data_IF_543050335419
#
_entry.id   IF_543050335419
#
_cell.length_a   1.000
_cell.length_b   1.000
_cell.length_c   1.000
_cell.angle_alpha   90.00
_cell.angle_beta   90.00
_cell.angle_gamma   90.00
#
_symmetry.space_group_name_H-M   'P 1'
#
loop_
_entity.id
_entity.type
_entity.pdbx_description
1 polymer ?
#
# COMPACT_ATOMS: atom_id res chain seq x y z
N UNK A 1 6.09 26.97 27.90
CA UNK A 1 4.53 25.81 27.96
C UNK A 1 3.66 26.02 27.45
N UNK A 2 3.51 27.16 28.28
CA UNK A 2 2.16 27.77 27.88
C UNK A 2 1.29 28.24 25.98
N UNK A 3 2.32 28.61 25.61
CA UNK A 3 2.22 28.95 24.17
C UNK A 3 1.88 27.99 23.11
N UNK A 4 2.52 26.39 23.66
CA UNK A 4 2.24 25.06 22.66
C UNK A 4 1.14 24.58 23.17
N UNK A 5 0.77 24.51 24.37
CA UNK A 5 -0.69 24.26 24.94
C UNK A 5 -1.92 24.61 24.04
N UNK A 6 -1.70 26.01 24.29
CA UNK A 6 -2.45 26.89 23.61
C UNK A 6 -2.77 26.76 22.22
N UNK A 7 -1.58 26.44 21.11
CA UNK A 7 -1.67 25.77 19.78
C UNK A 7 -2.01 24.68 19.57
N UNK A 8 -1.59 23.99 19.93
CA UNK A 8 -2.93 22.59 19.89
C UNK A 8 -3.81 22.83 20.30
N UNK A 9 -4.50 23.51 21.27
CA UNK A 9 -5.74 23.39 21.89
C UNK A 9 -6.52 24.24 20.58
N UNK A 10 -6.00 25.33 19.80
CA UNK A 10 -6.79 26.37 18.60
C UNK A 10 -7.11 25.25 17.62
N UNK A 11 -5.52 24.45 17.36
CA UNK A 11 -5.47 23.50 15.84
C UNK A 11 -6.72 22.67 16.06
N UNK A 12 -6.77 21.62 17.15
CA UNK A 12 -7.95 20.60 17.17
C UNK A 12 -9.38 21.37 17.30
N UNK A 13 -9.72 22.53 17.96
CA UNK A 13 -10.62 22.96 17.79
C UNK A 13 -11.04 23.61 17.06
N UNK A 14 -10.19 23.59 15.73
CA UNK A 14 -10.90 24.05 14.37
C UNK A 14 -11.50 22.87 13.32
N UNK A 15 -11.35 21.66 14.01
CA UNK A 15 -11.84 20.81 13.68
C UNK A 15 -12.80 19.73 14.62
N UNK A 16 -13.27 20.36 15.36
CA UNK A 16 -14.29 20.26 16.72
C UNK A 16 -13.60 18.98 17.43
N UNK A 17 -12.63 18.93 17.77
CA UNK A 17 -12.02 18.11 18.96
C UNK A 17 -11.17 19.12 20.03
N UNK A 18 -11.66 18.34 20.84
CA UNK A 18 -11.40 19.10 22.27
C UNK A 18 -10.31 18.03 22.85
N UNK A 19 -9.38 18.61 23.64
CA UNK A 19 -8.49 18.68 24.99
C UNK A 19 -9.05 17.92 26.38
N UNK A 20 -9.51 16.83 26.39
CA UNK A 20 -9.83 15.98 27.69
C UNK A 20 -11.19 16.71 27.66
N UNK A 21 -12.03 16.85 26.74
CA UNK A 21 -13.27 16.78 26.60
C UNK A 21 -14.00 15.57 26.97
N UNK A 22 -15.57 15.29 26.52
CA UNK A 22 -15.94 14.41 27.51
C UNK A 22 -16.92 13.55 25.69
N UNK A 23 -16.70 13.95 24.51
CA UNK A 23 -16.99 13.15 23.63
C UNK A 23 -16.38 11.82 23.00
N UNK A 24 -16.62 10.80 22.44
CA UNK A 24 -15.76 9.91 22.20
C UNK A 24 -14.23 9.70 21.32
N UNK A 25 -14.39 11.02 20.43
CA UNK A 25 -12.96 11.42 19.39
C UNK A 25 -12.53 12.44 20.39
N UNK A 26 -12.55 12.98 21.43
CA UNK A 26 -11.73 14.09 22.13
C UNK A 26 -10.47 13.11 22.56
N UNK A 27 -9.31 13.75 22.56
CA UNK A 27 -8.35 13.88 23.20
C UNK A 27 -8.09 13.47 24.59
N UNK A 28 -7.77 12.61 25.22
CA UNK A 28 -7.45 12.31 27.06
C UNK A 28 -5.76 12.57 26.99
N UNK A 29 -5.03 13.48 27.16
CA UNK A 29 -4.22 13.60 27.41
C UNK A 29 -3.32 13.35 28.69
N UNK A 30 -2.68 12.37 28.81
CA UNK A 30 -2.10 11.69 30.21
C UNK A 30 -0.63 12.32 30.76
N UNK A 31 0.41 13.22 29.50
CA UNK A 31 1.53 13.74 29.64
C UNK A 31 1.31 14.94 28.84
N UNK A 32 1.86 16.46 29.96
CA UNK A 32 1.65 17.32 28.85
C UNK A 32 2.87 17.73 28.13
N UNK A 33 3.88 16.97 27.77
CA UNK A 33 4.97 16.86 27.18
C UNK A 33 4.68 16.51 25.46
N UNK A 34 3.32 15.98 25.76
CA UNK A 34 2.69 15.39 23.97
C UNK A 34 2.75 17.33 23.22
N UNK A 35 2.53 17.74 24.20
CA UNK A 35 1.96 19.75 23.07
C UNK A 35 3.47 19.79 22.72
N UNK A 36 4.39 19.86 23.18
CA UNK A 36 5.54 20.22 22.30
C UNK A 36 6.05 19.44 21.46
N UNK A 37 6.03 17.91 21.39
CA UNK A 37 6.49 16.93 21.12
C UNK A 37 5.75 16.88 19.60
N UNK A 38 4.11 17.00 19.28
CA UNK A 38 3.18 16.95 18.46
C UNK A 38 3.63 18.38 17.35
N UNK A 39 3.80 19.45 18.14
CA UNK A 39 4.45 20.59 16.97
C UNK A 39 5.55 20.26 16.71
N UNK A 40 6.33 20.16 17.27
CA UNK A 40 8.05 19.67 16.39
C UNK A 40 7.64 18.44 15.65
N UNK A 41 7.10 17.43 15.88
CA UNK A 41 7.06 16.08 14.97
C UNK A 41 5.91 15.72 14.36
N UNK A 42 4.85 16.63 14.34
CA UNK A 42 3.65 16.29 13.54
C UNK A 42 3.12 15.30 13.81
N UNK A 43 2.62 14.25 12.50
CA UNK A 43 1.91 12.81 12.92
C UNK A 43 2.56 12.09 13.27
N UNK A 44 3.86 11.89 13.11
CA UNK A 44 5.00 10.63 13.47
C UNK A 44 4.80 11.10 14.89
N UNK A 45 5.19 12.03 15.38
CA UNK A 45 5.05 12.60 16.88
C UNK A 45 3.54 11.85 17.64
N UNK A 46 2.41 12.45 16.52
CA UNK A 46 1.21 11.91 17.13
C UNK A 46 1.23 10.97 17.41
N UNK A 47 1.37 9.81 16.16
CA UNK A 47 1.35 8.43 16.31
C UNK A 47 2.49 7.91 17.57
N UNK A 48 3.38 8.21 18.08
CA UNK A 48 4.49 7.71 18.58
C UNK A 48 3.60 8.16 20.32
N UNK A 49 3.50 9.54 20.65
CA UNK A 49 2.70 9.21 21.82
C UNK A 49 2.03 8.57 22.02
N UNK A 50 1.03 8.36 20.95
CA UNK A 50 -0.30 7.49 21.50
C UNK A 50 0.51 6.06 21.90
N UNK A 51 1.79 5.37 21.05
CA UNK A 51 1.85 4.37 21.49
C UNK A 51 2.49 4.56 22.68
N UNK A 52 3.47 5.15 23.14
CA UNK A 52 3.67 5.87 24.77
C UNK A 52 2.82 6.15 25.59
N UNK A 53 1.44 6.18 25.26
CA UNK A 53 0.78 6.36 25.94
C UNK A 53 0.48 7.64 26.93
N UNK A 54 0.98 8.59 26.19
CA UNK A 54 0.81 10.12 26.64
C UNK A 54 -0.72 10.81 26.24
N UNK A 55 -1.52 10.24 25.28
CA UNK A 55 -2.69 9.86 25.29
C UNK A 55 -3.62 8.72 24.67
N UNK A 56 -4.86 9.37 24.54
CA UNK A 56 -5.82 8.44 24.06
C UNK A 56 -7.14 8.72 23.82
N UNK A 57 -7.94 8.10 22.87
CA UNK A 57 -9.00 8.64 22.29
C UNK A 57 -10.74 7.18 22.64
N UNK A 58 -11.83 7.30 23.11
CA UNK A 58 -12.51 5.82 23.10
C UNK A 58 -12.93 5.58 21.25
N UNK A 59 -13.00 6.62 20.82
CA UNK A 59 -13.52 6.42 19.06
C UNK A 59 -12.25 6.92 18.31
N UNK A 60 -11.32 6.24 18.15
CA UNK A 60 -9.87 6.77 16.63
C UNK A 60 -10.17 7.13 15.67
N UNK A 61 -11.48 6.21 15.12
CA UNK A 61 -12.03 6.33 13.59
C UNK A 61 -12.27 7.44 13.55
N UNK A 62 -13.12 8.00 14.55
CA UNK A 62 -13.70 9.32 14.93
C UNK A 62 -13.10 10.65 14.89
N UNK A 63 -12.09 10.44 14.94
CA UNK A 63 -10.91 11.26 15.58
C UNK A 63 -9.91 11.51 14.31
N UNK A 64 -9.94 10.12 13.87
CA UNK A 64 -8.93 10.49 12.48
C UNK A 64 -9.46 11.30 11.36
N UNK A 65 -10.99 10.66 10.89
CA UNK A 65 -11.74 11.53 10.31
C UNK A 65 -11.93 12.88 10.24
N UNK A 66 -12.19 13.31 11.61
CA UNK A 66 -12.16 14.55 11.87
C UNK A 66 -10.84 15.37 11.58
N UNK A 67 -9.68 14.92 11.99
CA UNK A 67 -8.47 15.21 11.96
C UNK A 67 -8.29 15.27 10.03
N UNK A 68 -8.53 14.52 9.21
CA UNK A 68 -7.92 14.18 7.77
C UNK A 68 -9.22 15.07 7.01
N UNK A 69 -10.10 15.59 7.31
CA UNK A 69 -11.26 16.15 7.04
C UNK A 69 -10.79 17.73 7.29
N UNK A 70 -10.68 17.91 8.19
CA UNK A 70 -9.98 19.41 8.77
C UNK A 70 -8.91 19.29 8.15
N UNK A 71 -8.16 18.67 7.19
CA UNK A 71 -6.60 19.18 6.46
C UNK A 71 -5.68 19.58 7.74
N UNK A 72 -5.93 19.41 8.95
CA UNK A 72 -5.05 19.68 9.83
C UNK A 72 -3.47 19.72 9.65
N UNK A 73 -3.29 18.71 8.31
CA UNK A 73 -1.73 18.71 8.55
C UNK A 73 -1.38 20.05 7.22
N UNK A 74 -2.07 20.80 7.09
CA UNK A 74 -1.34 22.34 6.29
C UNK A 74 -1.36 23.25 7.52
N UNK A 75 -1.87 23.23 8.45
CA UNK A 75 -1.46 23.96 9.63
C UNK A 75 -0.72 23.52 10.26
N UNK A 76 -0.02 22.52 10.18
CA UNK A 76 1.30 22.04 10.96
C UNK A 76 2.30 22.01 10.24
N UNK A 77 2.43 21.90 8.95
CA UNK A 77 3.39 21.90 8.34
C UNK A 77 3.67 23.33 7.55
N UNK A 78 3.09 24.53 7.90
CA UNK A 78 3.73 25.49 8.09
C UNK A 78 4.14 26.28 9.13
N UNK A 79 4.40 25.12 10.32
CA UNK A 79 4.66 25.37 11.82
C UNK A 79 6.22 24.81 11.51
N UNK A 80 6.57 23.51 11.10
CA UNK A 80 7.35 22.97 11.06
C UNK A 80 8.63 22.90 10.65
N UNK A 81 9.61 23.51 10.52
CA UNK A 81 11.20 23.26 10.14
C UNK A 81 11.77 21.90 9.63
N UNK A 82 11.27 20.68 10.40
CA UNK A 82 11.67 19.18 10.48
C UNK A 82 10.89 18.84 8.96
N UNK A 83 9.79 19.28 8.49
CA UNK A 83 8.90 19.11 7.50
C UNK A 83 9.81 19.49 5.90
N UNK A 84 10.76 20.64 6.11
CA UNK A 84 11.43 20.58 4.58
C UNK A 84 12.71 19.77 4.66
N UNK A 85 13.16 19.32 5.52
CA UNK A 85 14.44 18.42 5.84
C UNK A 85 14.01 16.92 4.90
N UNK A 86 12.67 16.64 5.68
CA UNK A 86 12.27 15.44 5.07
C UNK A 86 12.00 15.22 4.10
N UNK A 87 11.27 16.38 3.53
CA UNK A 87 10.82 16.36 2.07
C UNK A 87 12.27 16.78 0.69
N UNK A 88 13.39 17.71 1.50
CA UNK A 88 14.63 17.97 0.58
C UNK A 88 15.29 15.93 0.66
N UNK A 89 15.18 15.62 1.71
CA UNK A 89 15.78 14.20 1.61
C UNK A 89 14.78 13.30 0.92
N UNK A 90 13.97 12.85 0.37
CA UNK A 90 13.10 12.47 -0.14
C UNK A 90 12.90 12.55 -1.49
N UNK A 91 13.58 14.12 -1.71
CA UNK A 91 13.91 14.29 -3.19
C UNK A 91 15.36 14.00 -3.39
N UNK A 92 16.27 14.10 -3.03
CA UNK A 92 17.66 13.62 -3.02
C UNK A 92 17.90 12.40 -3.12
N UNK A 93 17.21 11.43 -2.12
CA UNK A 93 17.59 9.88 -2.05
C UNK A 93 15.93 9.36 -2.76
N UNK A 94 16.96 7.94 -3.61
CA UNK A 94 15.83 7.20 -4.01
C UNK A 94 15.97 5.60 -3.00
N UNK A 95 15.29 5.76 -1.66
CA UNK A 95 14.28 5.31 -1.08
C UNK A 95 14.39 3.30 -1.23
N UNK A 96 13.87 3.42 -2.41
CA UNK A 96 12.79 2.52 -3.26
C UNK A 96 14.38 1.74 -3.81
N UNK A 97 15.51 2.17 -3.55
CA UNK A 97 16.52 1.32 -4.76
C UNK A 97 16.98 0.00 -4.36
N UNK A 98 17.36 -0.82 -5.69
CA UNK A 98 17.45 -2.56 -5.20
C UNK A 98 18.18 -3.11 -4.02
N UNK A 99 19.33 -2.22 -3.24
CA UNK A 99 19.60 -2.78 -2.46
C UNK A 99 18.78 -2.51 -0.89
N UNK A 100 17.83 -1.54 -0.90
CA UNK A 100 16.74 -1.42 0.12
C UNK A 100 15.26 -1.67 0.03
N UNK A 101 15.27 -2.45 -1.30
CA UNK A 101 14.07 -2.96 -1.52
C UNK A 101 13.86 -4.52 -0.85
N UNK A 102 14.77 -5.28 -0.85
CA UNK A 102 14.86 -6.24 0.37
C UNK A 102 15.17 -6.48 1.56
N UNK A 103 15.39 -4.96 2.38
CA UNK A 103 15.07 -4.54 3.62
C UNK A 103 13.54 -4.19 3.65
N UNK A 104 12.89 -3.89 2.79
CA UNK A 104 11.64 -3.56 3.00
C UNK A 104 10.59 -4.71 3.26
N UNK A 105 11.18 -6.33 2.32
CA UNK A 105 10.72 -7.49 2.44
C UNK A 105 10.94 -7.56 3.85
N UNK A 106 12.35 -7.65 4.49
CA UNK A 106 12.74 -9.15 5.87
C UNK A 106 11.65 -7.91 7.13
N UNK A 107 11.48 -6.17 7.18
CA UNK A 107 11.08 -5.79 8.01
C UNK A 107 9.36 -5.64 7.88
N UNK A 108 8.73 -5.80 6.91
CA UNK A 108 7.57 -5.94 6.91
C UNK A 108 6.64 -6.99 6.59
N UNK A 109 6.92 -8.20 5.69
CA UNK A 109 6.42 -9.36 5.72
C UNK A 109 6.79 -10.58 6.46
N UNK A 110 8.15 -10.23 7.26
CA UNK A 110 8.71 -11.09 7.81
C UNK A 110 8.55 -11.43 9.54
N UNK A 111 6.97 -10.37 9.65
CA UNK A 111 6.66 -10.40 10.66
C UNK A 111 6.44 -11.86 11.36
N UNK A 112 5.76 -12.58 10.58
CA UNK A 112 5.46 -14.01 10.33
C UNK A 112 4.27 -14.01 10.19
N UNK A 113 4.16 -15.41 9.24
CA UNK A 113 2.50 -15.57 8.78
C UNK A 113 1.51 -16.31 9.41
N UNK A 114 2.08 -16.22 10.67
CA UNK A 114 0.78 -16.44 11.80
C UNK A 114 -0.66 -15.11 12.00
N UNK A 115 0.54 -13.93 11.88
CA UNK A 115 -0.54 -12.94 12.24
C UNK A 115 -1.07 -12.34 10.51
N UNK A 116 -0.49 -12.57 9.61
CA UNK A 116 -1.62 -12.67 8.52
C UNK A 116 -2.43 -13.41 8.06
N UNK A 117 -2.09 -14.80 8.40
CA UNK A 117 -3.61 -15.75 8.67
C UNK A 117 -4.18 -15.60 8.98
N UNK A 118 -4.47 -15.09 10.28
CA UNK A 118 -5.41 -14.16 11.51
C UNK A 118 -6.36 -12.91 10.82
N UNK A 119 -5.36 -12.55 10.30
CA UNK A 119 -5.92 -11.19 9.27
C UNK A 119 -7.05 -11.24 8.11
N UNK A 120 -6.51 -12.25 7.15
CA UNK A 120 -6.58 -11.84 5.99
C UNK A 120 -7.13 -13.19 5.28
N UNK A 121 -7.93 -13.29 4.44
CA UNK A 121 -8.55 -14.26 3.98
C UNK A 121 -7.80 -15.45 3.47
N UNK A 122 -8.67 -17.04 3.32
CA UNK A 122 -7.81 -18.23 3.35
C UNK A 122 -6.72 -17.87 2.09
N UNK A 123 -6.70 -17.45 0.88
CA UNK A 123 -6.12 -17.09 0.08
C UNK A 123 -4.72 -16.37 0.39
N UNK A 124 -4.81 -15.27 1.46
CA UNK A 124 -3.88 -14.57 2.31
C UNK A 124 -3.67 -13.27 1.49
N UNK A 125 -4.82 -12.82 0.55
CA UNK A 125 -4.86 -11.75 -0.44
C UNK A 125 -4.58 -10.12 0.22
N UNK A 126 -3.53 -9.85 0.40
CA UNK A 126 -3.21 -8.25 1.34
C UNK A 126 -3.63 -7.08 0.49
N UNK A 127 -4.52 -7.38 -0.33
CA UNK A 127 -5.23 -6.12 -0.91
C UNK A 127 -6.61 -5.42 -0.81
N UNK A 128 -7.07 -4.98 -1.50
CA UNK A 128 -8.75 -4.85 -1.63
C UNK A 128 -9.38 -5.49 -1.98
N UNK A 129 -10.47 -6.12 -1.30
CA UNK A 129 -11.20 -6.97 -1.87
C UNK A 129 -12.59 -6.70 -3.21
N UNK A 130 -13.27 -7.19 -3.84
CA UNK A 130 -14.16 -6.51 -4.90
C UNK A 130 -15.62 -7.05 -3.98
N UNK A 131 -16.22 -5.90 -3.47
CA UNK A 131 -17.42 -6.42 -2.17
C UNK A 131 -18.91 -6.60 -2.84
N UNK A 132 -18.94 -6.08 -4.40
CA UNK A 132 -19.60 -6.62 -5.33
C UNK A 132 -20.49 -7.93 -5.48
N UNK A 133 -21.35 -7.97 -4.51
CA UNK A 133 -22.39 -9.09 -4.32
C UNK A 133 -21.36 -10.33 -3.63
N UNK A 134 -20.93 -9.98 -2.66
CA UNK A 134 -19.74 -10.10 -1.49
C UNK A 134 -20.21 -9.91 -0.12
N UNK A 135 -20.87 -11.31 1.09
CA UNK A 135 -20.94 -11.25 1.92
C UNK A 135 -19.94 -11.75 2.99
N UNK A 136 -18.54 -11.72 2.26
CA UNK A 136 -17.85 -11.57 3.22
C UNK A 136 -16.03 -11.96 2.80
N UNK A 137 -15.16 -11.53 3.22
CA UNK A 137 -14.21 -11.39 3.15
C UNK A 137 -13.83 -12.04 1.76
N UNK A 138 -13.53 -13.27 2.12
CA UNK A 138 -12.93 -14.23 0.98
C UNK A 138 -14.03 -14.07 -0.12
N UNK A 139 -15.38 -14.00 -0.37
CA UNK A 139 -16.01 -13.94 -1.34
C UNK A 139 -15.67 -12.70 -2.05
N UNK A 140 -15.46 -11.53 -1.17
CA UNK A 140 -14.97 -10.36 -1.99
C UNK A 140 -13.36 -10.47 -2.30
N UNK A 141 -12.42 -11.14 -1.38
CA UNK A 141 -11.44 -11.50 -2.39
C UNK A 141 -11.44 -12.58 -3.65
N UNK A 142 -12.38 -13.13 -3.63
CA UNK A 142 -12.61 -14.31 -4.74
C UNK A 142 -13.24 -13.80 -6.04
N UNK A 143 -13.82 -12.67 -5.61
CA UNK A 143 -14.34 -11.40 -6.93
C UNK A 143 -13.11 -10.64 -7.20
N UNK A 144 -12.46 -10.26 -6.67
CA UNK A 144 -11.70 -9.60 -7.23
C UNK A 144 -10.50 -10.17 -8.14
N UNK A 145 -10.28 -11.54 -7.75
CA UNK A 145 -9.33 -12.26 -8.34
C UNK A 145 -9.84 -12.96 -9.86
N UNK A 146 -11.52 -13.25 -9.48
CA UNK A 146 -11.93 -14.01 -10.79
C UNK A 146 -12.27 -12.46 -11.83
N UNK A 147 -12.29 -11.25 -10.98
CA UNK A 147 -12.20 -9.87 -12.07
C UNK A 147 -10.96 -9.36 -12.80
N UNK A 148 -9.56 -9.92 -12.35
CA UNK A 148 -8.40 -9.81 -12.70
C UNK A 148 -8.56 -10.73 -13.87
N UNK A 149 -9.03 -11.85 -13.84
CA UNK A 149 -8.47 -12.73 -14.54
C UNK A 149 -9.22 -12.58 -15.90
N UNK A 150 -10.85 -12.53 -15.59
CA UNK A 150 -11.70 -11.74 -16.75
C UNK A 150 -11.21 -10.59 -17.57
N UNK A 151 -10.96 -9.53 -16.57
CA UNK A 151 -9.82 -8.43 -17.43
C UNK A 151 -8.92 -8.73 -18.31
N UNK A 152 -8.01 -9.36 -17.59
CA UNK A 152 -6.95 -10.18 -18.68
C UNK A 152 -7.22 -11.01 -19.65
N UNK A 153 -8.43 -11.50 -19.51
CA UNK A 153 -9.09 -12.56 -20.98
C UNK A 153 -8.21 -13.55 -20.37
N UNK A 154 -7.82 -14.03 -19.62
CA UNK A 154 -7.45 -16.07 -19.47
C UNK A 154 -7.52 -16.89 -20.08
N UNK A 155 -7.04 -17.61 -20.72
CA UNK A 155 -7.39 -18.46 -21.25
C UNK A 155 -6.38 -19.95 -20.82
N UNK A 156 -7.00 -21.07 -21.12
CA UNK A 156 -5.96 -22.27 -20.92
C UNK A 156 -5.01 -22.31 -21.52
N UNK A 157 -3.33 -22.36 -21.20
CA UNK A 157 -1.86 -22.84 -21.52
C UNK A 157 -1.37 -21.60 -21.92
N UNK A 158 -2.40 -20.07 -21.19
CA UNK A 158 -1.43 -18.51 -21.35
C UNK A 158 -0.71 -18.96 -19.97
N UNK A 159 0.55 -18.05 -20.59
CA UNK A 159 1.91 -17.85 -19.86
C UNK A 159 1.56 -15.94 -18.92
N UNK A 160 1.33 -16.42 -17.31
CA UNK A 160 1.51 -15.00 -17.09
C UNK A 160 2.13 -14.96 -16.22
N UNK A 161 2.92 -13.75 -16.19
CA UNK A 161 3.84 -12.53 -14.98
C UNK A 161 2.82 -12.16 -13.93
N UNK A 162 3.41 -13.11 -12.59
CA UNK A 162 2.67 -12.29 -11.36
C UNK A 162 3.74 -11.16 -10.79
N UNK A 163 3.72 -9.65 -10.91
CA UNK A 163 4.75 -9.11 -9.87
C UNK A 163 4.34 -8.64 -8.58
N UNK A 164 4.97 -9.46 -7.64
CA UNK A 164 4.65 -9.14 -6.09
C UNK A 164 3.71 -9.97 -6.10
N UNK A 165 4.12 -11.50 -6.20
CA UNK A 165 2.97 -12.11 -6.37
C UNK A 165 2.55 -12.98 -4.39
N UNK A 166 3.12 -12.23 -3.53
CA UNK A 166 2.98 -12.28 -2.42
C UNK A 166 2.68 -13.78 -1.76
N UNK A 167 2.21 -14.29 -1.27
CA UNK A 167 1.50 -15.69 -0.86
C UNK A 167 1.16 -16.96 -1.99
N UNK A 168 1.23 -15.96 -3.23
CA UNK A 168 0.66 -16.82 -4.40
C UNK A 168 -0.76 -17.04 -4.65
N UNK A 169 -1.88 -16.06 -3.98
CA UNK A 169 -3.10 -16.03 -4.18
C UNK A 169 -3.55 -16.21 -5.20
N UNK A 170 -3.26 -15.16 -5.98
CA UNK A 170 -3.65 -14.55 -7.43
C UNK A 170 -3.17 -15.92 -8.11
N UNK A 171 -1.93 -16.31 -7.88
CA UNK A 171 -1.04 -17.03 -8.73
C UNK A 171 -2.04 -18.46 -8.81
N UNK A 172 -2.37 -19.49 -7.70
CA UNK A 172 -3.20 -20.21 -7.36
C UNK A 172 -4.40 -20.52 -7.54
N UNK A 173 -5.30 -18.95 -7.78
CA UNK A 173 -6.16 -19.07 -8.23
C UNK A 173 -6.40 -18.97 -9.64
N UNK A 174 -5.62 -17.97 -9.90
CA UNK A 174 -5.42 -18.27 -11.71
C UNK A 174 -5.02 -19.61 -12.34
N UNK A 175 -4.42 -20.32 -11.86
CA UNK A 175 -3.56 -21.87 -12.75
C UNK A 175 -4.83 -22.47 -12.24
N UNK A 176 -5.75 -22.93 -11.11
CA UNK A 176 -6.75 -23.82 -11.35
C UNK A 176 -7.72 -23.81 -12.10
N UNK A 177 -8.62 -22.30 -11.83
CA UNK A 177 -9.37 -21.84 -12.07
C UNK A 177 -9.56 -21.52 -13.69
N UNK A 178 -8.61 -21.06 -14.29
CA UNK A 178 -8.24 -20.79 -15.85
C UNK A 178 -7.38 -21.57 -16.76
N UNK A 179 -6.22 -22.28 -15.91
CA UNK A 179 -5.50 -23.30 -16.62
C UNK A 179 -4.35 -22.52 -16.98
N UNK A 180 -4.16 -21.24 -16.95
CA UNK A 180 -3.03 -20.93 -17.02
C UNK A 180 -1.45 -21.30 -16.24
N UNK A 181 -0.33 -21.12 -17.18
CA UNK A 181 0.96 -21.18 -16.27
C UNK A 181 1.35 -19.78 -15.80
N UNK A 182 1.46 -19.88 -14.62
CA UNK A 182 2.17 -18.51 -13.72
C UNK A 182 3.66 -18.79 -13.11
N UNK A 183 4.16 -17.69 -13.61
CA UNK A 183 5.75 -16.96 -12.68
C UNK A 183 5.14 -16.16 -12.24
N UNK A 184 5.61 -16.49 -10.93
CA UNK A 184 5.41 -15.20 -9.55
C UNK A 184 6.67 -14.52 -9.11
N UNK A 185 6.95 -13.38 -9.21
CA UNK A 185 8.00 -13.15 -7.91
C UNK A 185 8.11 -12.13 -7.18
N UNK A 186 8.63 -12.64 -5.78
CA UNK A 186 8.27 -11.51 -4.88
C UNK A 186 9.61 -11.52 -3.80
N UNK A 187 9.96 -10.34 -3.20
CA UNK A 187 11.29 -10.24 -2.77
C UNK A 187 11.63 -11.04 -1.04
N UNK A 188 10.16 -10.99 -0.26
CA UNK A 188 9.77 -11.72 0.54
C UNK A 188 10.30 -13.22 0.58
N UNK A 189 11.21 -13.41 1.16
CA UNK A 189 11.35 -15.12 1.75
C UNK A 189 10.49 -15.88 1.91
N UNK A 190 9.93 -15.58 3.15
CA UNK A 190 9.00 -15.85 3.46
C UNK A 190 7.33 -16.37 2.98
N UNK A 191 7.03 -15.29 2.33
CA UNK A 191 6.12 -15.31 1.51
C UNK A 191 6.39 -16.48 0.00
N UNK A 192 7.88 -16.12 -0.32
CA UNK A 192 8.32 -17.51 -1.53
C UNK A 192 7.84 -19.01 -1.08
N UNK A 193 8.49 -18.94 0.02
CA UNK A 193 8.08 -20.64 0.36
C UNK A 193 6.74 -20.97 1.02
N UNK A 194 6.15 -20.09 1.32
CA UNK A 194 4.59 -20.48 1.79
C UNK A 194 4.29 -20.39 -0.19
N UNK A 195 4.30 -19.54 -0.64
CA UNK A 195 4.13 -19.73 -1.93
C UNK A 195 3.90 -21.00 -3.17
N UNK A 196 5.58 -21.96 -2.43
CA UNK A 196 6.00 -22.52 -3.83
C UNK A 196 5.24 -23.41 -2.87
N UNK A 197 4.91 -23.69 -1.38
CA UNK A 197 4.68 -24.91 -0.95
C UNK A 197 2.96 -24.80 -1.12
N UNK A 198 2.39 -23.63 -1.26
CA UNK A 198 0.87 -23.82 -1.54
C UNK A 198 0.39 -24.14 -3.16
N UNK A 199 1.54 -24.07 -3.61
CA UNK A 199 0.99 -24.13 -5.11
C UNK A 199 1.88 -25.10 -6.11
N UNK A 200 2.44 -26.51 -4.95
CA UNK A 200 3.03 -26.96 -5.44
C UNK A 200 2.94 -28.08 -6.39
N UNK A 201 1.00 -28.24 -6.25
CA UNK A 201 0.56 -29.03 -7.45
C UNK A 201 0.24 -28.24 -8.79
N UNK A 202 0.02 -27.18 -8.80
CA UNK A 202 -0.55 -26.57 -9.66
C UNK A 202 0.75 -25.97 -10.77
N UNK A 203 0.72 -25.47 -12.25
CA UNK A 203 1.29 -25.19 -13.14
C UNK A 203 2.02 -23.57 -12.48
N UNK A 204 2.68 -23.46 -11.78
CA UNK A 204 3.13 -22.24 -10.95
C UNK A 204 4.65 -22.47 -10.46
N UNK A 205 5.20 -21.09 -10.83
CA UNK A 205 7.22 -20.89 -10.72
C UNK A 205 7.05 -19.82 -9.86
N UNK A 206 7.22 -20.13 -8.83
CA UNK A 206 7.31 -18.67 -7.79
C UNK A 206 8.90 -18.40 -7.18
N UNK A 207 9.55 -17.32 -7.54
CA UNK A 207 10.69 -17.11 -7.36
C UNK A 207 11.13 -16.02 -6.40
N UNK A 208 11.96 -16.15 -5.55
CA UNK A 208 12.91 -14.79 -5.24
C UNK A 208 13.62 -13.68 -5.66
N UNK A 209 12.73 -12.72 -6.46
CA UNK A 209 13.48 -12.11 -7.18
C UNK A 209 12.69 -10.84 -7.41
N UNK A 210 13.64 -10.07 -7.82
CA UNK A 210 13.36 -8.61 -8.00
C UNK A 210 12.72 -8.44 -9.27
N UNK A 211 12.14 -7.23 -9.68
CA UNK A 211 11.34 -6.78 -10.99
C UNK A 211 12.30 -6.67 -11.68
N UNK A 212 13.29 -6.07 -11.35
CA UNK A 212 14.20 -5.30 -12.42
C UNK A 212 15.13 -6.31 -13.04
N UNK A 213 15.14 -7.33 -12.99
CA UNK A 213 15.96 -8.56 -13.07
C UNK A 213 15.44 -9.98 -14.09
N UNK A 214 13.80 -9.35 -14.18
CA UNK A 214 12.93 -10.14 -15.31
C UNK A 214 13.21 -10.00 -16.32
N UNK A 215 13.21 -11.11 -16.79
CA UNK A 215 12.89 -11.07 -18.35
C UNK A 215 12.05 -12.53 -18.73
N UNK A 216 12.05 -12.61 -19.90
CA UNK A 216 10.96 -13.71 -21.11
C UNK A 216 9.60 -12.29 -21.59
N UNK A 217 9.14 -13.37 -22.33
CA UNK A 217 7.99 -12.94 -22.52
C UNK A 217 6.50 -13.60 -22.12
N UNK A 218 5.55 -12.96 -21.74
CA UNK A 218 4.51 -13.34 -21.24
C UNK A 218 3.15 -12.88 -22.11
N UNK A 219 2.30 -13.90 -21.84
CA UNK A 219 0.82 -13.05 -22.88
C UNK A 219 0.24 -12.28 -22.03
N UNK A 220 -0.14 -12.21 -21.08
CA UNK A 220 -0.36 -11.32 -19.81
C UNK A 220 0.67 -10.95 -18.55
N UNK A 221 0.34 -9.54 -17.68
CA UNK A 221 0.94 -9.36 -16.41
C UNK A 221 0.08 -9.16 -15.42
N UNK A 222 0.21 -9.02 -14.70
CA UNK A 222 -0.70 -8.83 -13.91
C UNK A 222 0.44 -8.38 -12.27
N UNK A 223 0.06 -7.31 -11.59
CA UNK A 223 0.72 -6.39 -10.56
C UNK A 223 -0.14 -6.41 -9.37
N UNK A 224 -1.08 -6.61 -8.34
CA UNK A 224 -1.90 -6.30 -7.35
C UNK A 224 -0.98 -5.78 -6.10
N UNK A 225 -1.09 -4.85 -5.48
CA UNK A 225 -0.83 -4.28 -4.33
C UNK A 225 0.48 -4.10 -4.00
N UNK A 226 1.53 -3.95 -5.09
CA UNK A 226 3.00 -3.96 -5.15
C UNK A 226 3.73 -2.47 -5.81
N UNK A 227 2.38 -1.90 -6.69
CA UNK A 227 2.92 -0.64 -7.07
C UNK A 227 3.41 0.46 -5.83
N UNK A 228 2.62 0.30 -4.48
CA UNK A 228 3.05 1.09 -3.94
C UNK A 228 4.30 1.23 -3.23
N UNK A 229 5.16 0.16 -3.66
CA UNK A 229 6.62 -0.31 -3.14
C UNK A 229 7.92 0.20 -4.30
N UNK A 230 6.71 0.55 -5.13
CA UNK A 230 8.40 0.89 -6.40
C UNK A 230 8.73 2.42 -6.13
N UNK A 231 7.73 3.17 -6.08
CA UNK A 231 7.89 4.61 -5.67
C UNK A 231 8.42 5.15 -6.92
N UNK A 232 7.98 6.50 -6.96
CA UNK A 232 7.77 7.42 -8.35
C UNK A 232 8.97 7.71 -8.91
N UNK A 233 9.97 7.78 -8.08
CA UNK A 233 11.23 7.85 -9.28
C UNK A 233 11.76 6.60 -9.81
N UNK A 234 11.16 5.72 -9.85
CA UNK A 234 11.25 3.80 -10.57
C UNK A 234 10.08 3.79 -11.24
N UNK A 235 8.61 4.85 -11.07
CA UNK A 235 7.80 4.36 -12.17
C UNK A 235 7.76 4.01 -13.53
N UNK A 236 8.67 4.87 -14.12
CA UNK A 236 8.87 4.93 -15.36
C UNK A 236 9.73 3.40 -15.89
N UNK A 237 11.04 2.49 -15.06
CA UNK A 237 11.53 1.89 -15.02
C UNK A 237 11.03 0.72 -14.46
N UNK A 238 9.82 0.86 -13.85
CA UNK A 238 8.97 -0.22 -13.86
C UNK A 238 8.15 -0.60 -15.26
N UNK A 239 7.75 0.41 -15.69
CA UNK A 239 6.65 -0.09 -16.62
C UNK A 239 7.64 -0.01 -18.41
N UNK A 240 9.05 0.32 -18.08
CA UNK A 240 9.90 -0.04 -18.89
C UNK A 240 9.89 -2.04 -19.02
N UNK A 241 10.35 -2.53 -17.47
CA UNK A 241 10.18 -3.31 -17.47
C UNK A 241 9.32 -4.34 -18.11
N UNK A 242 7.96 -3.80 -17.98
CA UNK A 242 6.63 -4.57 -17.85
C UNK A 242 6.16 -4.36 -19.53
N UNK A 243 6.40 -3.56 -19.78
CA UNK A 243 7.19 -3.23 -21.66
C UNK A 243 7.58 -4.43 -22.61
N UNK A 244 8.75 -4.47 -21.96
CA UNK A 244 9.83 -5.34 -22.30
C UNK A 244 9.58 -6.88 -22.00
N UNK A 245 8.72 -7.56 -21.10
CA UNK A 245 8.67 -8.89 -20.62
C UNK A 245 6.87 -9.21 -21.15
N UNK A 246 6.15 -8.20 -21.84
CA UNK A 246 5.11 -7.96 -22.28
C UNK A 246 4.91 -8.43 -23.61
N UNK A 247 3.91 -9.66 -24.39
CA UNK A 247 4.06 -10.10 -26.03
C UNK A 247 3.13 -8.65 -26.66
N UNK A 248 3.43 -8.25 -27.85
CA UNK A 248 3.29 -7.36 -28.17
C UNK A 248 0.98 -6.88 -28.40
N UNK A 249 0.69 -8.23 -28.40
CA UNK A 249 -0.94 -8.81 -27.97
C UNK A 249 -1.41 -8.84 -26.44
N UNK A 250 -0.13 -8.46 -25.51
CA UNK A 250 -0.42 -9.05 -24.47
C UNK A 250 -1.03 -8.16 -23.86
N UNK A 251 -1.77 -8.45 -22.46
CA UNK A 251 -2.63 -7.65 -21.15
C UNK A 251 -1.88 -7.07 -20.03
N UNK A 252 -1.47 -6.08 -19.78
CA UNK A 252 -0.55 -5.70 -18.08
C UNK A 252 -2.07 -5.34 -17.40
N UNK A 253 -2.12 -5.76 -16.25
CA UNK A 253 -3.00 -4.91 -15.04
C UNK A 253 -2.28 -4.76 -13.57
N UNK A 254 -2.55 -3.40 -13.87
CA UNK A 254 -2.46 -2.88 -12.33
C UNK A 254 -3.15 -2.84 -11.81
N UNK A 255 -3.37 -3.61 -10.69
CA UNK A 255 -4.04 -2.82 -9.09
C UNK A 255 -3.33 -2.62 -7.98
N UNK A 256 -3.50 -1.32 -7.91
CA UNK A 256 -2.31 -0.18 -6.69
C UNK A 256 -3.78 0.51 -5.87
N UNK A 257 -3.65 0.56 -4.55
CA UNK A 257 -4.01 1.65 -4.05
C UNK A 257 -3.62 3.22 -4.23
N UNK A 258 -4.75 4.28 -5.32
CA UNK A 258 -4.45 5.41 -5.48
C UNK A 258 -4.87 6.50 -4.65
N UNK A 259 -4.12 8.03 -4.99
CA UNK A 259 -4.47 9.24 -4.77
C UNK A 259 -4.76 10.26 -5.71
N UNK A 260 -5.60 10.99 -5.26
CA UNK A 260 -6.03 12.25 -6.27
C UNK A 260 -5.39 13.09 -6.25
N UNK A 261 -4.17 13.03 -5.85
CA UNK A 261 -2.66 14.25 -5.95
C UNK A 261 -1.53 13.70 -5.97
N UNK A 262 -1.04 14.06 -6.60
CA UNK A 262 0.49 13.55 -6.89
C UNK A 262 1.60 13.57 -5.80
N UNK A 263 2.15 12.88 -5.22
CA UNK A 263 3.06 12.89 -4.29
C UNK A 263 4.22 12.37 -4.13
N UNK A 264 5.53 12.85 -2.90
CA UNK A 264 6.73 11.97 -3.77
C UNK A 264 7.06 11.84 -2.00
N UNK A 265 6.04 11.56 -1.02
CA UNK A 265 6.40 10.96 0.63
C UNK A 265 5.31 10.22 0.75
N UNK A 266 5.65 9.41 1.91
CA UNK A 266 4.07 8.86 2.18
C UNK A 266 4.37 9.96 4.03
N UNK A 267 3.50 8.64 4.28
CA UNK A 267 2.98 9.67 5.97
C UNK A 267 4.28 9.48 6.46
N UNK A 268 5.00 10.12 7.46
CA UNK A 268 5.69 9.35 8.36
C UNK A 268 5.68 8.56 9.15
N UNK A 269 4.92 8.66 9.94
CA UNK A 269 4.68 7.59 10.88
C UNK A 269 4.04 5.96 10.41
N UNK A 270 2.83 6.18 9.05
CA UNK A 270 2.73 5.07 8.32
C UNK A 270 4.63 4.28 7.50
N UNK A 271 5.59 5.34 6.94
CA UNK A 271 6.28 5.21 6.58
C UNK A 271 7.26 3.94 7.05
N UNK A 272 7.33 3.97 8.80
CA UNK A 272 8.05 3.79 9.76
C UNK A 272 7.63 3.08 10.57
N UNK A 273 6.50 2.59 10.94
CA UNK A 273 6.18 1.46 11.75
C UNK A 273 4.84 0.54 10.05
N UNK A 274 4.32 1.04 9.50
CA UNK A 274 3.31 0.06 8.66
C UNK A 274 4.57 -0.56 7.22
N UNK A 275 4.25 0.50 6.42
CA UNK A 275 4.75 0.35 5.24
C UNK A 275 6.33 1.09 5.05
N UNK A 276 7.02 0.96 5.23
CA UNK A 276 8.44 1.32 5.07
C UNK A 276 8.92 1.53 3.20
N UNK A 277 9.15 2.73 3.10
CA UNK A 277 8.98 3.48 1.74
C UNK A 277 8.14 3.07 0.68
N UNK A 278 6.69 2.69 1.56
CA UNK A 278 5.84 2.88 0.62
C UNK A 278 5.09 4.00 0.06
N UNK A 279 4.24 4.18 -0.94
CA UNK A 279 3.97 5.29 -1.93
C UNK A 279 2.61 4.95 -2.91
N UNK A 280 1.25 5.45 -2.46
CA UNK A 280 0.69 5.93 -2.91
C UNK A 280 0.66 6.53 -4.31
N UNK A 281 0.37 5.99 -5.88
CA UNK A 281 0.59 6.87 -6.67
C UNK A 281 -0.61 8.03 -7.27
N UNK A 282 -0.84 8.81 -7.90
CA UNK A 282 -1.40 8.72 -8.34
C UNK A 282 -1.98 8.82 -10.03
N UNK A 283 -3.39 8.96 -10.14
CA UNK A 283 -3.65 8.81 -11.91
C UNK A 283 -2.44 9.46 -12.75
N UNK A 284 -2.41 10.61 -12.17
CA UNK A 284 -1.17 11.56 -13.43
C UNK A 284 0.28 10.48 -13.41
N UNK A 285 0.62 10.11 -12.08
CA UNK A 285 1.66 9.15 -12.66
C UNK A 285 1.24 8.27 -12.65
N UNK A 286 0.63 7.48 -12.77
CA UNK A 286 0.69 6.48 -13.38
C UNK A 286 0.37 6.33 -14.96
N UNK A 287 -0.81 6.91 -15.45
CA UNK A 287 -0.69 7.57 -16.52
C UNK A 287 1.14 8.31 -17.22
N UNK A 288 1.53 9.13 -16.62
CA UNK A 288 2.67 9.97 -17.30
C UNK A 288 3.90 8.72 -17.13
N UNK A 289 3.64 7.62 -16.34
CA UNK A 289 4.90 6.41 -16.06
C UNK A 289 4.88 5.66 -17.55
N UNK A 290 3.54 4.93 -17.87
CA UNK A 290 3.53 4.40 -19.23
C UNK A 290 2.89 5.46 -20.47
N UNK A 291 2.99 6.80 -20.46
CA UNK A 291 3.21 6.97 -22.02
C UNK A 291 3.90 6.22 -22.64
N UNK A 292 3.66 6.57 -23.74
CA UNK A 292 4.44 5.56 -24.76
C UNK A 292 5.07 4.81 -24.84
N UNK A 293 4.57 3.90 -23.77
CA UNK A 293 4.57 2.34 -23.44
C UNK A 293 3.41 1.19 -23.84
N UNK A 294 1.80 2.20 -22.98
CA UNK A 294 0.96 1.40 -22.93
C UNK A 294 -0.05 2.61 -23.70
N UNK A 295 -0.86 1.83 -24.01
CA UNK A 295 -2.73 2.13 -24.02
C UNK A 295 -3.13 1.90 -23.26
N UNK A 296 -4.18 3.27 -22.49
CA UNK A 296 -5.16 2.43 -21.77
C UNK A 296 -6.57 2.47 -21.84
N UNK A 297 -6.95 0.71 -21.25
CA UNK A 297 -8.06 0.53 -21.75
C UNK A 297 -8.93 0.41 -20.88
N UNK A 298 -8.88 0.19 -20.19
CA UNK A 298 -9.56 0.31 -18.46
C UNK A 298 -9.01 1.19 -17.42
N UNK A 299 -10.26 1.63 -17.25
CA UNK A 299 -9.90 2.40 -15.31
C UNK A 299 -10.96 1.73 -14.61
N UNK A 300 -10.86 1.17 -13.72
CA UNK A 300 -11.96 1.02 -12.28
C UNK A 300 -11.44 1.44 -10.92
N UNK A 301 -12.24 2.37 -10.75
CA UNK A 301 -11.97 2.41 -9.17
C UNK A 301 -13.29 1.75 -8.42
N UNK A 302 -12.96 0.93 -7.32
CA UNK A 302 -13.81 0.71 -6.50
C UNK A 302 -13.26 0.90 -4.75
N UNK A 303 -12.64 1.99 -4.80
CA UNK A 303 -11.86 2.38 -3.35
C UNK A 303 -13.22 2.39 -2.28
N UNK A 304 -14.34 2.40 -2.12
CA UNK A 304 -15.34 2.38 -1.37
C UNK A 304 -14.92 1.19 -1.04
N UNK A 305 -14.76 -0.25 -1.29
CA UNK A 305 -14.63 -1.63 -1.19
C UNK A 305 -13.51 -1.70 0.10
N UNK A 306 -12.59 -0.23 0.61
CA UNK A 306 -11.98 -0.05 1.57
C UNK A 306 -12.72 0.16 2.83
N UNK A 307 -14.08 0.69 2.37
CA UNK A 307 -14.73 0.79 4.13
C UNK A 307 -15.43 -0.51 4.70
N UNK A 308 -15.52 -1.27 3.35
CA UNK A 308 -15.85 -2.79 4.01
C UNK A 308 -15.29 -3.76 4.94
N UNK A 309 -15.77 -4.89 5.83
CA UNK A 309 -15.03 -5.34 7.05
C UNK A 309 -13.99 -6.33 6.37
#
# INVERSE_FOLDING_TARGET
MADYKNTVEKILKSVDVEINGSRPWDLQIHDERFYSRVLRGGSLALGESYMDGWWDCKALDQLSDKLIRGRIEKQVRASSPSFFLVMLRAYLLNPQSKKRAYIVGEKHYDVGNDLFSLMLDERMNYSCGYWRNAESLDQAQINKLDLICRKMHLKPGMNVLEIGCGWGGFAKYAAKNYGVSVHGVTISKQQAEFAQDSCKTLDVRIELKDYRELNGQYDCIVSVGMFEHVGYQNYKKYMEVVHRCLKDDGLFLLHTIGRNQSGRATEPWINKYIFPNGMTPSAQQISAASEGLFVVEDWHNFGQDYDEP
#
